data_IF_496739082101
#
_entry.id   IF_496739082101
#
_cell.length_a   1.000
_cell.length_b   1.000
_cell.length_c   1.000
_cell.angle_alpha   90.00
_cell.angle_beta   90.00
_cell.angle_gamma   90.00
#
_symmetry.space_group_name_H-M   'P 1'
#
loop_
_entity.id
_entity.type
_entity.pdbx_description
1 polymer ?
#
# COMPACT_ATOMS: atom_id res chain seq x y z
N UNK A 1 28.39 -8.53 4.69
CA UNK A 1 27.50 -8.51 3.67
C UNK A 1 26.23 -8.46 4.17
N UNK A 2 25.25 -7.22 3.99
CA UNK A 2 23.75 -6.80 4.40
C UNK A 2 23.31 -6.98 3.16
N UNK A 3 22.72 -7.70 2.65
CA UNK A 3 21.58 -7.32 1.40
C UNK A 3 20.42 -6.89 2.20
N UNK A 4 20.47 -5.15 1.33
CA UNK A 4 19.15 -4.21 1.68
C UNK A 4 18.02 -5.64 0.69
N UNK A 5 16.93 -6.18 1.57
CA UNK A 5 15.78 -6.73 1.00
C UNK A 5 14.77 -5.83 0.10
N UNK A 6 15.01 -4.39 0.06
CA UNK A 6 13.82 -3.94 -0.81
C UNK A 6 14.82 -3.13 -2.11
N UNK A 7 15.71 -3.60 -2.01
CA UNK A 7 16.19 -3.06 -3.70
C UNK A 7 16.54 -4.18 -4.71
N UNK A 8 15.78 -5.07 -4.97
CA UNK A 8 15.62 -6.24 -5.79
C UNK A 8 14.43 -6.51 -6.89
N UNK A 9 13.92 -5.70 -6.69
CA UNK A 9 12.44 -5.46 -7.37
C UNK A 9 12.79 -4.71 -8.84
N UNK A 10 14.09 -4.59 -9.38
CA UNK A 10 14.29 -3.73 -10.61
C UNK A 10 15.02 -4.13 -11.33
N UNK A 11 15.25 -5.86 -12.42
CA UNK A 11 16.27 -6.21 -12.52
C UNK A 11 15.29 -7.53 -13.71
N UNK A 12 13.72 -7.08 -14.17
CA UNK A 12 13.50 -8.10 -14.74
C UNK A 12 12.50 -7.82 -16.56
N UNK A 13 12.92 -6.37 -16.49
CA UNK A 13 12.14 -5.81 -17.22
C UNK A 13 12.32 -6.33 -19.01
N UNK A 14 13.00 -7.06 -19.19
CA UNK A 14 13.41 -7.08 -20.54
C UNK A 14 13.30 -8.90 -21.09
N UNK A 15 12.64 -8.96 -21.85
CA UNK A 15 12.45 -10.39 -22.51
C UNK A 15 11.55 -11.34 -22.19
N UNK A 16 9.96 -12.14 -22.58
CA UNK A 16 9.83 -12.04 -23.76
C UNK A 16 8.96 -12.75 -23.92
N UNK A 17 7.68 -12.19 -25.14
CA UNK A 17 6.76 -13.23 -25.22
C UNK A 17 5.94 -14.40 -24.79
N UNK A 18 4.38 -14.15 -25.02
CA UNK A 18 3.83 -15.16 -24.55
C UNK A 18 2.25 -14.63 -24.88
N UNK A 19 1.55 -15.33 -25.97
CA UNK A 19 0.72 -15.10 -27.04
C UNK A 19 -0.83 -15.24 -26.13
N UNK A 20 -1.53 -14.20 -26.65
CA UNK A 20 -3.05 -13.83 -27.10
C UNK A 20 -3.86 -14.63 -25.98
N UNK A 21 -4.44 -13.95 -24.95
CA UNK A 21 -5.51 -14.03 -24.00
C UNK A 21 -4.86 -12.69 -23.03
N UNK A 22 -3.62 -11.73 -23.10
CA UNK A 22 -3.42 -11.17 -21.83
C UNK A 22 -3.17 -9.66 -22.42
N UNK A 23 -3.55 -9.30 -23.83
CA UNK A 23 -3.04 -7.78 -24.12
C UNK A 23 -3.88 -6.86 -23.20
N UNK A 24 -4.94 -6.65 -22.51
CA UNK A 24 -5.84 -6.23 -21.71
C UNK A 24 -5.63 -5.81 -20.66
N UNK A 25 -4.95 -7.17 -19.50
CA UNK A 25 -4.14 -6.94 -18.62
C UNK A 25 -2.57 -6.30 -18.65
N UNK A 26 -2.29 -6.52 -19.75
CA UNK A 26 -0.95 -6.07 -19.89
C UNK A 26 -0.85 -4.36 -20.07
N UNK A 27 -1.53 -3.93 -20.65
CA UNK A 27 -1.82 -2.72 -20.68
C UNK A 27 -2.38 -1.69 -19.67
N UNK A 28 -2.97 -2.33 -18.52
CA UNK A 28 -3.76 -1.83 -17.69
C UNK A 28 -2.37 -1.53 -16.90
N UNK A 29 -2.10 -3.20 -16.52
CA UNK A 29 -1.07 -3.29 -15.99
C UNK A 29 0.35 -1.86 -15.59
N UNK A 30 0.68 -1.89 -17.25
CA UNK A 30 1.33 -1.25 -17.28
C UNK A 30 1.34 0.49 -17.25
N UNK A 31 0.09 0.99 -17.25
CA UNK A 31 -1.03 1.88 -17.04
C UNK A 31 -0.15 2.32 -15.17
N UNK A 32 -0.64 0.93 -14.56
CA UNK A 32 -0.76 1.23 -13.33
C UNK A 32 0.94 1.61 -12.72
N UNK A 33 1.33 0.57 -13.47
CA UNK A 33 3.31 0.52 -12.79
C UNK A 33 3.63 1.98 -13.30
N UNK A 34 3.22 2.51 -14.46
CA UNK A 34 3.53 4.23 -15.01
C UNK A 34 3.12 5.08 -13.54
N UNK A 35 2.04 5.35 -13.28
CA UNK A 35 1.53 6.22 -12.20
C UNK A 35 2.41 5.69 -11.01
N UNK A 36 2.52 4.65 -10.29
CA UNK A 36 3.77 4.20 -9.27
C UNK A 36 5.00 4.70 -9.30
N UNK A 37 5.82 4.43 -10.96
CA UNK A 37 7.03 5.27 -11.42
C UNK A 37 7.05 6.69 -11.56
N UNK A 38 5.89 7.15 -12.09
CA UNK A 38 6.03 8.62 -11.79
C UNK A 38 5.78 9.31 -10.59
N UNK A 39 5.27 8.94 -9.36
CA UNK A 39 4.97 9.09 -8.25
C UNK A 39 6.62 8.95 -7.77
N UNK A 40 7.20 8.40 -7.48
CA UNK A 40 8.17 8.03 -7.05
C UNK A 40 8.49 7.16 -5.72
N UNK A 41 7.84 6.32 -6.51
CA UNK A 41 8.09 4.55 -5.95
C UNK A 41 9.12 4.19 -6.63
N UNK A 42 9.72 4.89 -7.13
CA UNK A 42 11.36 4.54 -7.82
C UNK A 42 12.08 4.53 -6.89
N UNK A 43 12.62 3.56 -6.11
CA UNK A 43 13.19 2.91 -4.87
C UNK A 43 14.57 3.81 -5.20
N UNK A 44 15.28 5.27 -5.06
CA UNK A 44 16.30 5.96 -5.16
C UNK A 44 16.17 6.80 -4.11
N UNK A 45 14.75 7.08 -3.42
CA UNK A 45 14.68 8.33 -2.69
C UNK A 45 14.23 7.33 -1.21
N UNK A 46 15.48 6.87 -0.14
CA UNK A 46 15.20 6.22 1.10
C UNK A 46 14.78 7.81 2.13
N UNK A 47 13.27 8.41 1.60
CA UNK A 47 12.51 9.19 2.48
C UNK A 47 11.62 8.68 2.28
N UNK A 48 10.98 8.53 3.51
CA UNK A 48 9.10 7.98 3.92
C UNK A 48 8.54 9.13 2.61
N UNK A 49 7.79 8.40 1.87
CA UNK A 49 6.71 9.69 1.65
C UNK A 49 6.24 10.75 2.54
N UNK A 50 5.71 12.35 1.86
CA UNK A 50 5.25 12.64 2.59
C UNK A 50 3.93 12.48 2.24
N UNK A 51 2.75 13.28 3.27
CA UNK A 51 1.27 13.26 2.94
C UNK A 51 0.73 13.65 1.77
N UNK A 52 1.24 14.94 1.36
CA UNK A 52 0.94 16.25 0.30
C UNK A 52 1.35 14.72 -0.91
N UNK A 53 2.33 13.79 -0.84
CA UNK A 53 2.81 12.82 -2.21
C UNK A 53 1.99 11.56 -1.87
N UNK A 54 1.33 11.09 -0.56
CA UNK A 54 0.45 10.15 -1.11
C UNK A 54 -0.72 10.23 -1.50
N UNK A 55 -1.25 11.66 -1.12
CA UNK A 55 -2.60 12.50 -1.70
C UNK A 55 -2.92 12.34 -2.76
N UNK A 56 -1.08 13.13 -3.80
CA UNK A 56 -1.40 13.01 -4.84
C UNK A 56 -1.35 11.45 -5.87
N UNK A 57 -1.07 10.54 -5.18
CA UNK A 57 -0.55 9.59 -5.68
C UNK A 57 -2.30 9.03 -5.17
N UNK A 58 -2.35 8.84 -4.85
CA UNK A 58 -3.98 8.17 -4.24
C UNK A 58 -5.01 8.72 -5.58
N UNK A 59 -4.84 10.31 -5.54
CA UNK A 59 -5.72 10.73 -6.58
C UNK A 59 -5.55 9.88 -7.81
N UNK A 60 -4.38 10.32 -8.41
CA UNK A 60 -4.24 9.48 -9.56
C UNK A 60 -4.71 8.03 -9.49
N UNK A 61 -4.01 7.34 -9.02
CA UNK A 61 -4.61 5.95 -8.66
C UNK A 61 -6.40 5.43 -8.75
N UNK A 62 -6.95 6.16 -8.07
CA UNK A 62 -8.34 6.56 -8.27
C UNK A 62 -9.12 7.16 -9.51
N UNK A 63 -8.64 7.51 -9.98
CA UNK A 63 -8.62 8.02 -11.60
C UNK A 63 -8.17 6.92 -12.49
N UNK A 64 -7.46 6.43 -12.15
CA UNK A 64 -7.16 5.14 -13.04
C UNK A 64 -7.90 3.86 -12.38
N UNK A 65 -8.58 3.58 -11.48
CA UNK A 65 -9.29 2.77 -11.20
C UNK A 65 -10.80 3.03 -11.94
N UNK A 66 -11.38 4.21 -11.52
CA UNK A 66 -12.94 4.58 -12.34
C UNK A 66 -12.68 4.54 -14.32
N UNK A 67 -11.50 5.18 -14.67
CA UNK A 67 -10.80 4.67 -15.88
C UNK A 67 -11.17 3.05 -16.29
N UNK A 68 -10.76 2.47 -15.73
CA UNK A 68 -11.13 1.04 -15.76
C UNK A 68 -12.18 0.39 -16.17
N UNK A 69 -12.99 0.89 -14.31
CA UNK A 69 -14.46 0.80 -14.49
C UNK A 69 -15.41 1.08 -15.16
N UNK A 70 -15.20 2.11 -15.86
CA UNK A 70 -16.35 2.62 -17.11
C UNK A 70 -15.90 1.97 -18.30
N UNK A 71 -14.93 1.02 -18.63
CA UNK A 71 -14.42 0.18 -20.01
C UNK A 71 -15.55 -1.60 -19.68
N UNK A 72 -16.75 -1.68 -18.85
CA UNK A 72 -16.83 -2.66 -18.54
C UNK A 72 -15.82 -3.62 -17.68
N UNK A 73 -16.14 -4.72 -16.88
CA UNK A 73 -15.15 -5.31 -15.93
C UNK A 73 -15.16 -6.99 -16.95
N UNK A 74 -14.36 -7.03 -17.50
CA UNK A 74 -13.78 -8.30 -17.59
C UNK A 74 -12.89 -9.10 -16.31
N UNK A 75 -12.71 -10.26 -16.69
CA UNK A 75 -11.92 -10.73 -15.51
C UNK A 75 -10.60 -9.96 -15.60
N UNK A 76 -9.63 -9.83 -16.60
CA UNK A 76 -8.55 -8.92 -16.41
C UNK A 76 -8.29 -7.50 -15.93
N UNK A 77 -9.66 -7.13 -16.28
CA UNK A 77 -10.00 -5.87 -15.54
C UNK A 77 -10.37 -5.65 -14.28
N UNK A 78 -10.93 -6.91 -14.05
CA UNK A 78 -10.59 -7.53 -11.90
C UNK A 78 -9.61 -7.60 -11.76
N UNK A 79 -8.49 -8.25 -12.05
CA UNK A 79 -7.27 -8.72 -11.70
C UNK A 79 -6.73 -7.42 -11.79
N UNK A 80 -6.65 -6.20 -12.28
CA UNK A 80 -5.88 -4.78 -12.24
C UNK A 80 -6.45 -4.50 -10.71
N UNK A 81 -7.98 -4.28 -10.91
CA UNK A 81 -8.69 -3.83 -10.00
C UNK A 81 -8.43 -4.10 -8.54
N UNK A 82 -7.65 -5.13 -8.54
CA UNK A 82 -7.56 -5.88 -6.94
C UNK A 82 -6.06 -5.30 -6.89
N UNK A 83 -5.33 -4.76 -7.30
CA UNK A 83 -4.17 -4.49 -7.32
C UNK A 83 -4.02 -3.32 -7.00
N UNK A 84 -4.89 -2.68 -7.72
CA UNK A 84 -5.11 -1.04 -7.10
C UNK A 84 -6.01 -0.82 -6.15
N UNK A 85 -6.96 -1.77 -5.62
CA UNK A 85 -7.64 -1.77 -4.52
C UNK A 85 -6.59 -2.24 -3.00
N UNK A 86 -5.53 -2.86 -3.43
CA UNK A 86 -4.51 -3.60 -2.63
C UNK A 86 -3.51 -2.19 -2.56
N UNK A 87 -3.29 -1.28 -3.68
CA UNK A 87 -2.10 -0.19 -3.33
C UNK A 87 -2.72 0.76 -2.66
N UNK A 88 -3.95 1.07 -2.78
CA UNK A 88 -4.66 2.39 -2.27
C UNK A 88 -5.17 2.42 -1.06
N UNK A 89 -4.85 0.42 -0.70
CA UNK A 89 -4.97 0.02 1.28
C UNK A 89 -3.73 0.58 1.47
N UNK A 90 -2.39 0.10 0.80
CA UNK A 90 -1.06 0.66 0.87
C UNK A 90 -1.10 1.91 1.44
N UNK A 91 -1.60 2.98 0.52
CA UNK A 91 -1.23 4.14 0.59
C UNK A 91 -2.16 4.78 2.00
N UNK A 92 -3.32 4.51 2.27
CA UNK A 92 -4.29 4.63 3.21
C UNK A 92 -3.60 4.32 4.36
N UNK A 93 -2.88 2.67 4.27
CA UNK A 93 -2.58 2.70 5.58
C UNK A 93 -0.76 3.49 6.24
N UNK A 94 -0.27 3.99 4.99
CA UNK A 94 0.54 5.36 5.34
C UNK A 94 0.46 6.19 5.74
N UNK A 95 -0.66 6.60 5.07
CA UNK A 95 -1.25 8.51 5.75
C UNK A 95 -1.77 8.00 6.98
N UNK A 96 -2.77 7.10 7.49
CA UNK A 96 -2.87 7.01 8.83
C UNK A 96 -1.64 6.15 9.42
N UNK A 97 -0.84 6.31 9.14
CA UNK A 97 0.39 5.93 9.94
C UNK A 97 1.02 7.49 10.38
N UNK A 98 1.26 8.36 9.01
CA UNK A 98 1.84 9.69 9.36
C UNK A 98 1.26 10.67 10.22
N UNK A 99 -0.47 10.74 9.97
CA UNK A 99 -1.22 11.52 10.91
C UNK A 99 -1.44 10.78 12.31
N UNK A 100 -1.53 9.31 12.16
CA UNK A 100 -1.38 8.66 13.66
C UNK A 100 -0.02 9.27 14.48
N UNK A 101 1.55 9.66 14.02
CA UNK A 101 2.58 9.88 14.29
C UNK A 101 2.43 11.04 14.62
N UNK A 102 2.06 12.49 13.97
CA UNK A 102 2.01 13.56 14.07
C UNK A 102 1.20 13.96 15.60
N UNK A 103 -0.11 13.48 15.78
CA UNK A 103 -1.13 13.25 16.55
C UNK A 103 -0.33 12.93 17.69
N UNK A 104 0.26 11.59 17.78
CA UNK A 104 0.97 11.53 19.26
C UNK A 104 2.26 12.38 19.53
N UNK A 105 2.83 13.03 18.45
CA UNK A 105 3.98 13.82 18.95
C UNK A 105 3.13 14.84 19.11
N UNK A 106 2.17 15.67 19.04
CA UNK A 106 1.60 16.67 19.78
C UNK A 106 0.62 16.07 20.99
N UNK A 107 0.76 15.00 21.51
CA UNK A 107 0.11 14.94 22.65
C UNK A 107 0.59 15.33 24.09
N UNK A 108 -0.25 15.82 25.28
CA UNK A 108 0.34 16.27 26.03
C UNK A 108 0.46 15.10 27.13
N UNK A 109 1.68 14.66 27.19
CA UNK A 109 1.87 13.43 27.85
C UNK A 109 2.53 13.84 29.60
N UNK A 110 2.26 15.02 29.93
CA UNK A 110 1.89 15.40 30.97
C UNK A 110 0.34 15.36 31.82
N UNK A 111 -0.42 15.40 30.82
CA UNK A 111 -1.85 14.96 31.30
C UNK A 111 -2.62 14.37 29.80
N UNK A 112 -2.06 12.95 29.76
CA UNK A 112 -2.42 12.00 28.46
C UNK A 112 -4.28 12.08 28.45
N UNK A 113 -5.28 12.16 28.27
CA UNK A 113 -6.41 11.71 27.34
C UNK A 113 -6.06 10.83 26.45
N UNK A 114 -7.20 9.80 26.62
CA UNK A 114 -7.48 9.10 25.44
C UNK A 114 -8.87 8.90 24.67
N UNK A 115 -9.56 10.32 25.57
CA UNK A 115 -10.72 10.52 24.72
C UNK A 115 -10.71 10.26 22.94
N UNK A 116 -11.62 9.70 22.24
CA UNK A 116 -11.44 10.31 20.20
C UNK A 116 -11.45 11.58 20.35
N UNK A 117 -11.15 12.53 21.04
CA UNK A 117 -10.93 13.60 20.62
C UNK A 117 -9.71 14.55 20.68
N UNK A 118 -9.21 13.78 21.57
CA UNK A 118 -8.05 13.85 22.23
C UNK A 118 -6.75 13.76 20.92
N UNK A 119 -5.89 14.14 20.97
CA UNK A 119 -4.96 13.87 20.28
C UNK A 119 -3.95 12.87 20.49
N UNK A 120 -3.84 11.89 21.53
CA UNK A 120 -3.67 10.42 21.76
C UNK A 120 -4.78 9.29 21.51
N UNK A 121 -6.10 9.91 21.58
CA UNK A 121 -6.91 9.50 20.88
C UNK A 121 -6.88 8.96 20.01
N UNK A 122 -7.07 10.12 19.07
CA UNK A 122 -6.41 10.17 17.87
C UNK A 122 -5.37 9.68 16.89
N UNK A 123 -4.63 9.49 17.77
CA UNK A 123 -3.24 9.00 17.44
C UNK A 123 -4.00 7.14 17.40
N UNK A 124 -4.09 6.88 18.45
CA UNK A 124 -4.47 5.18 18.56
C UNK A 124 -5.87 4.69 17.25
N UNK A 125 -6.30 5.62 17.20
CA UNK A 125 -7.86 5.64 16.24
C UNK A 125 -6.96 5.31 14.48
N UNK A 126 -5.88 6.19 14.25
CA UNK A 126 -5.54 6.39 13.19
C UNK A 126 -4.28 5.33 13.13
N UNK A 127 -3.98 4.44 14.11
CA UNK A 127 -2.87 2.93 14.13
C UNK A 127 -4.03 2.21 13.60
N UNK A 128 -5.16 2.11 14.23
CA UNK A 128 -6.44 0.92 14.06
C UNK A 128 -6.76 0.91 12.61
N UNK A 129 -6.76 2.46 12.38
CA UNK A 129 -7.03 2.26 10.60
C UNK A 129 -6.22 1.76 9.80
N UNK A 130 -4.73 2.52 10.00
CA UNK A 130 -3.78 1.93 9.45
C UNK A 130 -3.71 0.29 9.74
N UNK A 131 -4.01 -0.60 10.33
CA UNK A 131 -4.01 -2.36 10.46
C UNK A 131 -5.24 -2.59 9.80
N UNK A 132 -6.10 -1.71 9.86
CA UNK A 132 -7.41 -2.64 8.87
C UNK A 132 -6.64 -2.04 7.58
N UNK A 133 -5.99 -1.08 7.13
CA UNK A 133 -6.13 -1.49 5.59
C UNK A 133 -4.86 -1.95 5.55
N UNK A 134 -3.75 -2.34 6.03
CA UNK A 134 -2.91 -3.22 5.97
C UNK A 134 -3.24 -4.91 5.53
N UNK A 135 -4.83 -5.31 6.70
CA UNK A 135 -5.11 -6.23 6.48
C UNK A 135 -5.50 -6.85 5.19
N UNK A 136 -6.42 -5.54 5.10
CA UNK A 136 -7.48 -5.41 3.62
C UNK A 136 -6.07 -5.29 2.21
N UNK A 137 -4.68 -4.77 2.28
CA UNK A 137 -4.01 -5.15 1.37
C UNK A 137 -3.46 -6.34 1.17
N UNK A 138 -3.02 -7.07 1.99
CA UNK A 138 -2.29 -8.57 2.42
C UNK A 138 -3.80 -9.79 2.08
N UNK A 139 -4.94 -9.11 2.03
CA UNK A 139 -6.21 -10.02 1.45
C UNK A 139 -6.22 -9.77 -0.10
N UNK A 140 -6.05 -8.41 -0.74
CA UNK A 140 -5.91 -8.70 -2.04
C UNK A 140 -5.56 -9.11 -2.29
N UNK A 141 -4.06 -9.14 -1.59
CA UNK A 141 -2.46 -9.95 -2.39
C UNK A 141 -2.96 -11.17 -2.66
N UNK A 142 -3.37 -11.60 -1.20
CA UNK A 142 -3.46 -13.08 -1.57
C UNK A 142 -4.60 -14.07 -2.70
N UNK A 143 -5.79 -13.25 -2.75
CA UNK A 143 -6.51 -13.23 -3.64
C UNK A 143 -6.15 -13.16 -4.90
N UNK A 144 -5.55 -11.58 -5.09
CA UNK A 144 -4.91 -11.69 -6.42
C UNK A 144 -4.12 -12.63 -6.62
N UNK A 145 -3.02 -13.08 -5.88
CA UNK A 145 -1.85 -14.11 -6.31
C UNK A 145 -2.75 -15.60 -6.44
N UNK A 146 -3.93 -15.98 -5.75
CA UNK A 146 -4.55 -17.02 -5.76
C UNK A 146 -5.79 -17.62 -6.92
N UNK A 147 -6.33 -16.08 -7.26
CA UNK A 147 -7.25 -16.71 -8.15
C UNK A 147 -7.05 -15.66 -9.38
N UNK A 148 -5.79 -15.16 -9.73
CA UNK A 148 -5.13 -14.60 -10.86
C UNK A 148 -3.65 -15.27 -11.15
N UNK A 149 -3.36 -16.39 -11.14
CA UNK A 149 -2.28 -17.08 -10.92
C UNK A 149 -1.52 -16.64 -12.50
N UNK A 150 -2.16 -16.80 -13.68
CA UNK A 150 -1.35 -16.32 -14.47
C UNK A 150 -1.12 -14.21 -15.03
N UNK A 151 -2.30 -13.76 -14.52
CA UNK A 151 -1.64 -12.25 -14.51
C UNK A 151 -0.68 -12.20 -13.36
N UNK A 152 -0.80 -12.54 -11.94
CA UNK A 152 0.17 -12.22 -11.42
C UNK A 152 1.78 -13.08 -11.28
N UNK A 153 2.28 -14.06 -12.79
CA UNK A 153 3.35 -14.17 -12.81
C UNK A 153 3.72 -12.95 -14.14
N UNK A 154 2.92 -12.41 -14.81
CA UNK A 154 3.13 -11.39 -15.56
C UNK A 154 3.85 -9.69 -14.88
N UNK A 155 3.15 -9.80 -13.29
CA UNK A 155 3.07 -8.17 -13.06
C UNK A 155 4.70 -8.08 -13.00
N UNK A 156 5.39 -8.99 -12.40
CA UNK A 156 6.95 -8.50 -12.08
C UNK A 156 7.59 -8.53 -10.51
N UNK A 157 6.14 -8.55 -9.90
CA UNK A 157 5.87 -8.08 -8.29
C UNK A 157 6.38 -9.28 -7.64
N UNK A 158 8.01 -8.66 -6.71
CA UNK A 158 7.74 -9.79 -5.62
C UNK A 158 6.48 -10.17 -4.45
N UNK A 159 5.84 -10.83 -4.71
CA UNK A 159 4.86 -10.96 -4.01
C UNK A 159 5.52 -11.78 -2.41
N UNK A 160 6.24 -12.12 -2.45
CA UNK A 160 6.65 -12.47 -1.14
C UNK A 160 7.65 -11.55 -0.02
N UNK A 161 8.03 -10.88 -1.29
CA UNK A 161 8.66 -9.52 -0.17
C UNK A 161 7.41 -8.58 -0.02
N UNK A 162 6.42 -8.67 -0.41
CA UNK A 162 5.26 -7.24 -0.41
C UNK A 162 4.49 -8.44 0.64
N UNK A 163 4.29 -9.33 0.76
CA UNK A 163 3.50 -10.18 1.71
C UNK A 163 4.41 -9.81 3.00
N UNK A 164 5.79 -10.16 3.03
CA UNK A 164 6.67 -9.79 3.94
C UNK A 164 6.54 -8.79 4.82
N UNK A 165 6.59 -7.45 4.05
CA UNK A 165 6.39 -6.08 3.81
C UNK A 165 4.98 -5.30 4.63
N UNK A 166 3.96 -6.28 4.31
CA UNK A 166 2.67 -6.04 4.68
C UNK A 166 2.54 -6.02 6.08
N UNK A 167 3.28 -7.58 6.24
CA UNK A 167 2.99 -8.49 7.57
C UNK A 167 4.11 -7.03 8.88
N UNK A 168 4.98 -7.06 8.29
CA UNK A 168 6.20 -6.08 9.14
C UNK A 168 5.82 -4.96 9.19
N UNK A 169 5.05 -4.19 8.24
CA UNK A 169 3.94 -2.79 8.93
C UNK A 169 2.73 -3.26 10.21
N UNK A 170 2.03 -4.18 10.01
CA UNK A 170 1.19 -4.26 10.70
C UNK A 170 1.63 -4.73 12.10
N UNK A 171 2.89 -5.73 12.64
CA UNK A 171 3.56 -5.61 13.85
C UNK A 171 4.09 -4.02 14.10
N UNK A 172 4.78 -3.30 13.12
CA UNK A 172 5.41 -1.86 13.61
C UNK A 172 3.98 -0.87 14.12
N UNK A 173 3.10 -1.11 13.58
CA UNK A 173 1.61 -0.26 13.96
C UNK A 173 1.23 -0.66 14.65
N UNK A 174 1.18 -1.72 15.20
CA UNK A 174 0.20 -2.69 16.48
C UNK A 174 0.90 -2.13 17.98
N UNK A 175 2.98 -2.10 17.70
CA UNK A 175 4.25 -1.57 18.28
C UNK A 175 3.37 -0.04 18.97
N UNK A 176 3.70 0.64 17.68
CA UNK A 176 3.18 2.01 18.05
C UNK A 176 2.17 2.23 18.70
N UNK A 177 0.83 1.72 18.33
CA UNK A 177 -0.11 1.92 19.15
C UNK A 177 0.02 1.52 20.26
N UNK A 178 0.53 0.15 20.87
CA UNK A 178 0.81 -0.14 22.22
C UNK A 178 2.03 0.82 23.09
N UNK A 179 2.62 1.26 22.24
CA UNK A 179 3.53 2.85 22.86
C UNK A 179 2.38 3.66 23.61
N UNK A 180 1.44 4.25 22.19
CA UNK A 180 0.69 4.72 22.46
C UNK A 180 -0.07 4.71 23.54
N UNK A 181 -0.67 3.49 23.92
CA UNK A 181 -2.01 2.94 24.43
C UNK A 181 -1.44 2.93 26.08
N UNK A 182 0.05 2.75 26.33
CA UNK A 182 1.05 2.98 28.07
C UNK A 182 0.48 4.07 28.25
N UNK A 183 -0.09 4.99 27.86
CA UNK A 183 -0.21 6.68 28.37
C UNK A 183 -1.67 7.05 28.47
N UNK A 184 -2.38 5.42 28.22
CA UNK A 184 -3.53 6.11 28.95
C UNK A 184 -3.91 4.94 30.51
N UNK A 185 -4.37 5.79 31.20
CA UNK A 185 -4.53 5.45 32.32
C UNK A 185 -5.49 4.24 32.26
#
# INVERSE_FOLDING_TARGET
MRYSVLGILFLAVFLSMGCIGTAGFAQYNTDFSNVLNRNGSDTQNLVPPTLEQLNALELEITALQETIKKQGISTDQQAILLLIEMELNLIHMQQNILVGQEQAQFANLAFPSCEPTSNLGKAISFFDQAKTQATLAGKNLDSFTTDYPAQSQQTQIDFEILKTSILGSQQSITQSKQIAEQFCP
#
